data_IF_206664599010
#
_entry.id   IF_206664599010
#
_cell.length_a   1.000
_cell.length_b   1.000
_cell.length_c   1.000
_cell.angle_alpha   90.00
_cell.angle_beta   90.00
_cell.angle_gamma   90.00
#
_symmetry.space_group_name_H-M   'P 1'
#
loop_
_entity.id
_entity.type
_entity.pdbx_description
1 polymer ?
#
# COMPACT_ATOMS: atom_id res chain seq x y z
N UNK A 1 -6.90 -0.45 -7.73
CA UNK A 1 -6.93 -1.65 -7.50
C UNK A 1 -7.37 -2.28 -6.61
N UNK A 2 -8.94 -3.21 -7.26
CA UNK A 2 -9.40 -4.26 -6.39
C UNK A 2 -8.75 -4.89 -5.04
N UNK A 3 -7.43 -5.90 -5.59
CA UNK A 3 -7.11 -6.41 -4.21
C UNK A 3 -7.02 -5.57 -2.55
N UNK A 4 -6.25 -3.92 -3.06
CA UNK A 4 -5.92 -2.91 -1.85
C UNK A 4 -7.80 -2.82 -1.47
N UNK A 5 -8.57 -2.25 -2.22
CA UNK A 5 -10.05 -2.10 -1.54
C UNK A 5 -10.50 -3.59 -0.96
N UNK A 6 -10.17 -4.55 -1.44
CA UNK A 6 -11.17 -5.93 -0.96
C UNK A 6 -10.03 -6.01 0.99
N UNK A 7 -8.78 -5.75 0.49
CA UNK A 7 -8.13 -5.82 1.83
C UNK A 7 -8.65 -4.45 2.85
N UNK A 8 -8.81 -3.19 2.28
CA UNK A 8 -9.66 -2.23 3.47
C UNK A 8 -10.64 -2.46 3.96
N UNK A 9 -11.86 -3.24 3.28
CA UNK A 9 -13.09 -3.48 3.52
C UNK A 9 -13.21 -4.49 4.53
N UNK A 10 -12.38 -5.43 4.77
CA UNK A 10 -11.64 -6.50 5.51
C UNK A 10 -11.26 -5.82 6.70
N UNK A 11 -10.37 -5.18 6.70
CA UNK A 11 -10.16 -4.29 7.76
C UNK A 11 -10.84 -3.35 8.78
N UNK A 12 -12.15 -2.89 7.97
CA UNK A 12 -12.98 -2.61 8.77
C UNK A 12 -13.75 -3.31 9.57
N UNK A 13 -13.85 -4.34 9.45
CA UNK A 13 -14.52 -5.33 9.77
C UNK A 13 -13.85 -5.88 11.01
N UNK A 14 -12.42 -6.35 11.06
CA UNK A 14 -11.21 -6.82 11.69
C UNK A 14 -10.87 -5.64 13.23
N UNK A 15 -11.26 -4.36 12.73
CA UNK A 15 -10.95 -3.44 13.91
C UNK A 15 -11.88 -3.78 15.45
N UNK A 16 -13.30 -4.45 14.80
CA UNK A 16 -14.22 -4.46 16.02
C UNK A 16 -13.51 -5.98 16.69
N UNK A 17 -13.30 -6.82 16.08
CA UNK A 17 -12.85 -8.00 16.45
C UNK A 17 -11.26 -7.81 17.51
N UNK A 18 -10.42 -6.95 16.49
CA UNK A 18 -9.35 -6.77 17.29
C UNK A 18 -9.70 -5.60 19.12
N UNK A 19 -10.27 -4.59 18.75
CA UNK A 19 -10.78 -4.39 19.95
C UNK A 19 -11.79 -5.24 20.81
N UNK A 20 -12.55 -6.27 20.87
CA UNK A 20 -12.60 -7.51 21.47
C UNK A 20 -11.80 -8.41 21.61
N UNK A 21 -10.81 -8.57 21.11
CA UNK A 21 -9.17 -9.68 21.01
C UNK A 21 -8.42 -9.07 22.62
N UNK A 22 -8.30 -7.49 22.02
CA UNK A 22 -7.49 -7.04 23.14
C UNK A 22 -7.96 -6.45 24.21
N UNK A 23 -9.37 -6.40 24.73
CA UNK A 23 -10.18 -6.31 25.87
C UNK A 23 -9.74 -7.77 26.41
N UNK A 24 -10.33 -8.63 25.86
CA UNK A 24 -9.83 -10.02 26.16
C UNK A 24 -8.78 -10.62 27.08
N UNK A 25 -7.73 -9.90 26.22
CA UNK A 25 -6.54 -10.46 26.44
C UNK A 25 -5.67 -9.26 27.63
N UNK A 26 -6.14 -8.12 27.40
CA UNK A 26 -6.29 -7.15 28.79
C UNK A 26 -6.69 -7.64 29.97
N UNK A 27 -8.14 -8.25 29.82
CA UNK A 27 -8.72 -8.90 30.73
C UNK A 27 -8.11 -9.59 31.50
N UNK A 28 -7.67 -10.89 31.02
CA UNK A 28 -6.89 -12.13 31.58
C UNK A 28 -5.97 -11.59 32.16
N UNK A 29 -5.11 -10.55 31.69
CA UNK A 29 -3.77 -9.99 32.26
C UNK A 29 -4.01 -9.10 33.73
N UNK A 30 -5.36 -8.93 34.31
CA UNK A 30 -6.06 -7.66 35.09
C UNK A 30 -5.40 -6.55 34.91
N UNK A 31 -5.59 -6.14 33.69
CA UNK A 31 -5.53 -4.74 33.29
C UNK A 31 -6.90 -3.88 32.84
N UNK A 32 -7.64 -4.68 32.71
CA UNK A 32 -9.35 -4.34 32.97
C UNK A 32 -10.57 -4.85 33.51
N UNK A 33 -12.04 -4.51 33.05
CA UNK A 33 -12.72 -5.23 32.80
C UNK A 33 -13.26 -5.61 31.68
N UNK A 34 -13.76 -7.16 31.99
CA UNK A 34 -14.15 -7.69 30.64
C UNK A 34 -15.89 -7.34 30.41
N UNK A 35 -16.80 -6.22 30.62
CA UNK A 35 -17.83 -6.20 30.04
C UNK A 35 -17.78 -5.03 29.46
N UNK A 36 -17.21 -4.26 29.55
CA UNK A 36 -16.74 -3.49 28.22
C UNK A 36 -16.02 -3.03 27.38
N UNK A 37 -15.94 -2.76 26.43
CA UNK A 37 -14.37 -2.14 25.61
C UNK A 37 -13.97 -1.17 26.41
N UNK A 38 -13.01 -0.69 26.42
CA UNK A 38 -12.13 0.68 27.09
C UNK A 38 -11.51 1.34 25.85
N UNK A 39 -11.11 2.51 26.08
CA UNK A 39 -10.57 3.73 25.29
C UNK A 39 -9.31 2.84 24.32
N UNK A 40 -8.59 2.27 25.36
CA UNK A 40 -6.81 2.20 25.38
C UNK A 40 -7.40 0.76 24.17
N UNK A 41 -7.70 -0.55 24.27
CA UNK A 41 -8.35 -1.33 23.78
C UNK A 41 -8.31 -1.03 21.98
N UNK A 42 -9.66 0.00 22.51
CA UNK A 42 -9.65 0.76 20.87
C UNK A 42 -8.73 1.38 20.31
N UNK A 43 -8.18 2.13 20.75
CA UNK A 43 -6.95 2.97 20.77
C UNK A 43 -5.49 1.48 20.04
N UNK A 44 -5.47 0.58 21.03
CA UNK A 44 -4.02 -0.29 20.47
C UNK A 44 -4.76 -1.13 19.25
N UNK A 45 -6.20 -1.80 19.26
CA UNK A 45 -7.19 -1.90 18.03
C UNK A 45 -6.80 -1.24 16.83
N UNK A 46 -6.70 -0.03 17.04
CA UNK A 46 -6.58 1.04 15.71
C UNK A 46 -5.18 1.16 15.12
N UNK A 47 -4.00 1.11 16.13
CA UNK A 47 -2.39 0.51 15.75
C UNK A 47 -2.02 -0.28 15.31
N UNK A 48 -2.53 -1.84 15.46
CA UNK A 48 -2.94 -2.94 14.93
C UNK A 48 -3.15 -2.91 13.15
N UNK A 49 -4.46 -2.37 13.23
CA UNK A 49 -5.19 -2.22 11.89
C UNK A 49 -4.32 -1.25 10.81
N UNK A 50 -3.71 -0.09 11.48
CA UNK A 50 -2.69 0.66 10.78
C UNK A 50 -1.35 -0.24 10.02
N UNK A 51 -0.97 -0.97 11.18
CA UNK A 51 -0.12 -1.78 11.13
C UNK A 51 -0.20 -2.95 9.67
N UNK A 52 -1.25 -3.52 9.77
CA UNK A 52 -2.27 -4.13 8.87
C UNK A 52 -2.18 -3.90 7.39
N UNK A 53 -2.57 -2.70 7.69
CA UNK A 53 -2.85 -1.51 6.06
C UNK A 53 -1.66 -1.36 5.23
N UNK A 54 -0.39 -0.88 6.42
CA UNK A 54 0.29 -0.43 5.95
C UNK A 54 1.69 -1.31 5.50
N UNK A 55 1.14 -2.86 5.80
CA UNK A 55 2.41 -3.96 5.74
C UNK A 55 1.09 -4.62 3.69
N UNK A 56 0.12 -4.70 4.06
CA UNK A 56 -0.66 -4.97 2.74
C UNK A 56 -0.48 -4.15 1.91
N UNK A 57 0.01 -2.78 1.98
CA UNK A 57 0.68 -1.51 0.84
C UNK A 57 1.76 -2.51 0.08
N UNK A 58 2.76 -2.81 1.04
CA UNK A 58 4.46 -2.84 1.05
C UNK A 58 4.31 -4.23 0.26
N UNK A 59 3.42 -5.48 0.80
CA UNK A 59 3.13 -6.61 -0.02
C UNK A 59 2.66 -6.61 -1.54
N UNK A 60 1.74 -5.76 -1.52
CA UNK A 60 1.00 -5.81 -2.59
C UNK A 60 2.10 -4.63 -4.05
N UNK A 61 2.49 -3.89 -3.68
CA UNK A 61 4.17 -3.05 -4.33
C UNK A 61 5.24 -4.39 -4.10
N UNK A 62 5.52 -4.86 -3.37
CA UNK A 62 6.53 -6.09 -3.47
C UNK A 62 6.07 -7.55 -4.41
N UNK A 63 4.82 -7.95 -4.77
CA UNK A 63 4.28 -8.68 -6.00
C UNK A 63 3.90 -7.98 -7.22
N UNK A 64 3.88 -6.99 -6.95
CA UNK A 64 3.86 -6.40 -8.62
C UNK A 64 4.87 -5.50 -9.30
N UNK A 65 6.19 -5.54 -7.91
CA UNK A 65 6.95 -5.56 -8.81
C UNK A 65 7.63 -6.59 -9.45
N UNK A 66 7.45 -7.82 -8.32
CA UNK A 66 7.93 -9.40 -9.30
C UNK A 66 7.04 -9.57 -10.59
N UNK A 67 6.35 -9.36 -10.71
CA UNK A 67 5.24 -9.62 -11.95
C UNK A 67 5.53 -8.82 -13.16
N UNK A 68 6.73 -7.66 -12.79
CA UNK A 68 6.89 -6.92 -14.13
C UNK A 68 8.11 -7.71 -14.72
N UNK A 69 8.14 -7.39 -15.77
CA UNK A 69 9.11 -7.83 -17.31
C UNK A 69 10.27 -7.49 -16.11
N UNK A 70 11.56 -7.97 -17.01
CA UNK A 70 12.67 -7.45 -16.78
C UNK A 70 12.77 -5.94 -16.92
N UNK A 71 12.01 -5.48 -18.36
CA UNK A 71 12.37 -4.29 -18.91
C UNK A 71 11.52 -3.33 -17.89
N UNK A 72 10.49 -3.64 -17.71
CA UNK A 72 10.20 -2.88 -16.68
C UNK A 72 10.40 -2.72 -15.41
N UNK A 73 10.57 -3.76 -14.95
CA UNK A 73 11.17 -4.24 -14.01
C UNK A 73 13.06 -2.47 -13.50
N UNK A 74 13.71 -2.96 -14.55
CA UNK A 74 14.72 -2.22 -14.78
C UNK A 74 14.81 -0.46 -14.82
N UNK A 75 13.61 -0.28 -15.69
CA UNK A 75 13.10 1.41 -15.33
C UNK A 75 12.63 1.81 -14.62
N UNK A 76 11.36 1.03 -13.74
CA UNK A 76 11.05 0.79 -12.54
C UNK A 76 12.55 1.39 -11.29
N UNK A 77 13.52 0.52 -11.18
CA UNK A 77 14.26 0.86 -10.23
C UNK A 77 15.58 1.88 -10.68
N UNK A 78 15.62 2.62 -11.72
CA UNK A 78 16.30 3.86 -12.26
C UNK A 78 15.60 4.92 -12.01
N UNK A 79 13.91 4.86 -12.04
CA UNK A 79 13.04 5.77 -11.86
C UNK A 79 13.26 6.40 -10.77
N UNK A 80 13.19 8.05 -10.10
CA UNK A 80 13.45 8.89 -8.81
C UNK A 80 12.16 8.66 -8.22
N UNK A 81 12.23 8.70 -6.64
CA UNK A 81 11.18 8.69 -5.57
C UNK A 81 9.98 9.64 -5.89
N UNK A 82 9.94 10.65 -7.00
CA UNK A 82 9.46 11.42 -7.20
C UNK A 82 10.00 12.03 -9.25
N UNK A 83 9.24 11.80 -9.39
CA UNK A 83 9.77 12.38 -11.03
C UNK A 83 8.39 12.83 -11.75
N UNK A 84 9.15 13.77 -13.31
CA UNK A 84 7.68 14.14 -13.97
C UNK A 84 7.70 12.74 -15.23
N UNK A 85 6.43 13.11 -15.92
CA UNK A 85 6.30 11.98 -17.55
C UNK A 85 7.17 12.57 -18.21
N UNK A 86 8.01 13.50 -18.39
CA UNK A 86 9.04 13.78 -18.97
C UNK A 86 10.49 13.28 -18.67
N UNK A 87 10.77 13.28 -17.81
CA UNK A 87 11.41 12.53 -16.64
C UNK A 87 11.58 10.90 -16.83
N UNK A 88 10.78 10.66 -16.52
CA UNK A 88 10.42 9.53 -16.67
C UNK A 88 10.44 8.56 -18.33
N UNK A 89 9.86 9.35 -19.46
CA UNK A 89 9.94 8.91 -20.65
C UNK A 89 11.46 9.24 -21.12
N UNK A 90 12.48 9.84 -20.52
CA UNK A 90 13.70 9.95 -20.84
C UNK A 90 14.40 8.71 -20.24
N UNK A 91 13.84 8.47 -18.87
CA UNK A 91 14.44 7.25 -18.73
C UNK A 91 14.30 5.88 -19.54
N UNK A 92 13.09 5.40 -19.50
CA UNK A 92 12.04 4.73 -20.54
C UNK A 92 12.44 4.64 -21.81
N UNK A 93 13.29 5.58 -22.62
CA UNK A 93 13.48 6.00 -23.97
C UNK A 93 15.05 5.47 -24.13
N UNK A 94 16.08 5.30 -22.36
CA UNK A 94 17.31 4.91 -22.30
C UNK A 94 17.01 3.54 -22.62
N UNK A 95 16.27 2.90 -21.94
CA UNK A 95 15.91 1.65 -22.08
C UNK A 95 15.45 1.01 -23.53
N UNK A 96 14.99 1.69 -24.35
CA UNK A 96 14.54 0.95 -25.50
C UNK A 96 13.11 1.28 -25.41
N UNK A 97 12.44 1.77 -24.21
CA UNK A 97 10.90 1.83 -24.37
C UNK A 97 10.61 2.99 -24.84
N UNK A 98 9.06 2.95 -25.82
CA UNK A 98 8.81 4.27 -26.40
C UNK A 98 7.88 4.98 -25.59
N UNK A 99 7.48 6.45 -25.34
CA UNK A 99 6.97 6.62 -24.89
C UNK A 99 5.63 6.41 -24.66
N UNK A 100 4.91 5.88 -25.86
CA UNK A 100 3.22 5.60 -25.69
C UNK A 100 3.59 4.16 -24.44
N UNK A 101 3.95 3.63 -25.04
CA UNK A 101 4.09 2.30 -24.06
C UNK A 101 5.22 2.35 -22.67
N UNK A 102 5.51 3.37 -22.29
CA UNK A 102 5.90 3.89 -20.95
C UNK A 102 4.44 4.75 -20.11
N UNK A 103 3.71 5.78 -20.92
CA UNK A 103 2.14 6.14 -20.20
C UNK A 103 1.20 5.04 -19.97
N UNK A 104 1.53 3.70 -20.76
CA UNK A 104 0.80 2.81 -21.13
C UNK A 104 1.28 1.83 -19.17
N UNK A 105 2.13 1.46 -19.23
CA UNK A 105 3.07 1.35 -17.92
C UNK A 105 2.47 1.98 -16.73
N UNK A 106 2.75 3.44 -16.74
CA UNK A 106 2.12 3.97 -15.83
C UNK A 106 1.05 4.02 -15.21
N UNK A 107 0.13 4.21 -16.54
CA UNK A 107 -1.48 4.36 -16.07
C UNK A 107 -1.95 2.59 -16.04
N UNK A 108 -1.26 1.67 -15.75
CA UNK A 108 -1.83 0.01 -15.46
C UNK A 108 -0.98 0.23 -14.09
N UNK A 109 -0.14 0.74 -13.60
CA UNK A 109 0.63 0.40 -12.73
C UNK A 109 0.13 1.82 -11.33
N UNK A 110 -0.66 2.70 -11.53
CA UNK A 110 -1.17 3.72 -10.67
C UNK A 110 -1.65 3.16 -9.36
N UNK A 111 -2.08 3.56 -8.09
CA UNK A 111 -2.42 2.52 -7.00
C UNK A 111 -1.11 1.53 -6.99
N UNK A 112 -0.61 0.84 -7.93
CA UNK A 112 0.77 -0.58 -7.51
C UNK A 112 1.72 -0.09 -6.97
N UNK A 113 2.38 0.36 -8.00
CA UNK A 113 3.84 1.03 -7.83
C UNK A 113 3.63 2.58 -7.99
N UNK A 114 3.06 3.13 -8.22
CA UNK A 114 3.18 4.24 -8.52
C UNK A 114 1.75 5.11 -8.15
N UNK A 115 2.06 6.23 -7.25
CA UNK A 115 0.88 7.05 -7.42
C UNK A 115 1.00 8.53 -8.05
N UNK A 116 0.19 8.85 -8.19
CA UNK A 116 -0.09 10.05 -9.34
C UNK A 116 -0.56 11.52 -8.19
N UNK A 117 0.75 11.95 -8.02
CA UNK A 117 0.62 13.59 -6.70
C UNK A 117 -0.58 14.11 -7.88
N UNK A 118 -0.43 15.16 -9.08
CA UNK A 118 -0.63 15.97 -9.29
C UNK A 118 -0.74 15.47 -11.41
N UNK A 119 -0.81 16.41 -11.86
CA UNK A 119 -0.81 16.40 -13.46
C UNK A 119 0.37 16.38 -13.95
N UNK A 120 0.60 15.13 -14.64
CA UNK A 120 2.17 14.99 -14.84
C UNK A 120 3.34 14.61 -13.74
N UNK A 121 2.65 14.69 -12.71
CA UNK A 121 4.01 14.26 -11.14
C UNK A 121 3.55 12.52 -11.08
N UNK A 122 4.45 12.07 -10.51
CA UNK A 122 4.57 11.00 -9.99
C UNK A 122 5.54 10.45 -9.19
N UNK A 123 4.93 9.73 -7.77
CA UNK A 123 5.76 9.21 -6.72
C UNK A 123 5.88 7.72 -6.90
N UNK A 124 6.96 6.88 -6.12
CA UNK A 124 6.81 5.47 -6.49
C UNK A 124 6.21 5.04 -4.67
#
# INVERSE_FOLDING_TARGET
NDALVGIYCKLEIYIIRFCLIIQLARWTCGECDKHMIDLESVNRAILLTEYFRTTAVKVQTAVSQEQLSELHRNIYLNLPQRFTTAEGIGIAESYGMKEHAFKMFLKRHIGTLFRKENHGEYSK
#
